data_IF_018683721537
#
_entry.id   IF_018683721537
#
_cell.length_a   1.000
_cell.length_b   1.000
_cell.length_c   1.000
_cell.angle_alpha   90.00
_cell.angle_beta   90.00
_cell.angle_gamma   90.00
#
_symmetry.space_group_name_H-M   'P 1'
#
loop_
_entity.id
_entity.type
_entity.pdbx_description
1 polymer ?
#
# COMPACT_ATOMS: atom_id res chain seq x y z
N UNK A 1 -26.85 -25.70 -26.59
CA UNK A 1 -27.45 -24.58 -26.99
C UNK A 1 -28.13 -23.55 -25.38
N UNK A 2 -27.93 -24.51 -24.47
CA UNK A 2 -28.13 -23.50 -22.97
C UNK A 2 -27.27 -22.73 -22.45
N UNK A 3 -26.07 -23.44 -22.58
CA UNK A 3 -25.24 -22.65 -21.96
C UNK A 3 -24.20 -21.24 -22.27
N UNK A 4 -24.78 -20.77 -23.32
CA UNK A 4 -24.67 -19.47 -24.46
C UNK A 4 -25.42 -18.50 -23.59
N UNK A 5 -26.77 -18.74 -23.32
CA UNK A 5 -27.86 -17.69 -22.84
C UNK A 5 -27.57 -17.54 -21.46
N UNK A 6 -27.34 -18.54 -20.64
CA UNK A 6 -26.79 -18.40 -19.19
C UNK A 6 -25.50 -17.40 -18.99
N UNK A 7 -24.77 -17.32 -19.67
CA UNK A 7 -23.79 -16.13 -19.15
C UNK A 7 -23.86 -14.96 -18.93
N UNK A 8 -24.72 -14.20 -20.04
CA UNK A 8 -25.03 -12.96 -19.79
C UNK A 8 -26.10 -12.58 -18.60
N UNK A 9 -26.53 -13.74 -18.32
CA UNK A 9 -27.84 -13.58 -17.37
C UNK A 9 -27.19 -13.75 -15.73
N UNK A 10 -26.13 -14.24 -15.45
CA UNK A 10 -25.48 -14.22 -14.45
C UNK A 10 -24.37 -13.64 -14.49
N UNK A 11 -23.84 -12.92 -15.15
CA UNK A 11 -23.23 -11.69 -15.44
C UNK A 11 -24.12 -10.50 -15.03
N UNK A 12 -25.28 -10.77 -15.41
CA UNK A 12 -26.42 -9.16 -14.86
C UNK A 12 -26.83 -9.62 -13.56
N UNK A 13 -27.09 -10.54 -13.33
CA UNK A 13 -27.39 -11.25 -11.54
C UNK A 13 -25.99 -11.01 -10.74
N UNK A 14 -24.55 -10.89 -11.26
CA UNK A 14 -23.75 -10.47 -10.57
C UNK A 14 -23.26 -9.64 -10.53
N UNK A 15 -23.51 -8.71 -11.41
CA UNK A 15 -23.49 -7.44 -11.95
C UNK A 15 -24.39 -6.50 -10.99
N UNK A 16 -26.15 -6.78 -10.91
CA UNK A 16 -26.98 -6.19 -9.77
C UNK A 16 -26.52 -6.22 -8.42
N UNK A 17 -25.85 -7.48 -7.96
CA UNK A 17 -25.41 -7.74 -6.61
C UNK A 17 -24.52 -6.63 -6.32
N UNK A 18 -23.32 -6.72 -7.10
CA UNK A 18 -22.03 -6.01 -6.86
C UNK A 18 -22.26 -4.68 -6.89
N UNK A 19 -23.41 -4.03 -8.06
CA UNK A 19 -24.20 -2.69 -8.27
C UNK A 19 -25.29 -1.95 -6.46
N UNK A 20 -26.14 -3.15 -6.20
CA UNK A 20 -26.44 -3.38 -5.05
C UNK A 20 -25.54 -3.19 -3.88
N UNK A 21 -24.76 -4.01 -3.44
CA UNK A 21 -23.66 -3.64 -2.45
C UNK A 21 -23.12 -2.27 -2.28
N UNK A 22 -22.72 -1.85 -3.89
CA UNK A 22 -22.29 -0.81 -3.47
C UNK A 22 -22.68 0.40 -3.27
N UNK A 23 -24.19 0.40 -4.08
CA UNK A 23 -24.85 1.69 -3.74
C UNK A 23 -25.06 1.61 -2.23
N UNK A 24 -25.51 0.61 -1.19
CA UNK A 24 -25.34 0.67 0.00
C UNK A 24 -24.47 0.98 0.50
N UNK A 25 -22.89 0.78 -0.07
CA UNK A 25 -21.62 1.48 0.33
C UNK A 25 -21.40 2.92 0.04
N UNK A 26 -21.61 3.25 -1.36
CA UNK A 26 -21.55 4.40 -1.61
C UNK A 26 -22.64 5.55 -0.63
N UNK A 27 -24.10 4.66 -0.58
CA UNK A 27 -25.12 5.88 0.39
C UNK A 27 -24.25 5.89 2.01
N UNK A 28 -23.65 5.18 2.87
CA UNK A 28 -23.05 4.93 3.67
C UNK A 28 -21.45 6.10 3.67
N UNK A 29 -20.73 5.65 2.53
CA UNK A 29 -19.68 6.98 3.21
C UNK A 29 -19.45 7.74 1.60
N UNK A 30 -20.49 8.14 1.65
CA UNK A 30 -20.84 9.02 0.68
C UNK A 30 -19.38 10.27 0.61
N UNK A 31 -18.85 10.11 0.24
CA UNK A 31 -16.99 10.31 -0.30
C UNK A 31 -17.11 10.55 -2.03
N UNK A 32 -18.22 11.34 -1.92
CA UNK A 32 -18.62 11.67 -3.58
C UNK A 32 -17.62 12.31 -4.06
N UNK A 33 -16.94 11.82 -5.22
CA UNK A 33 -15.81 12.19 -5.70
C UNK A 33 -16.27 13.71 -6.59
N UNK A 34 -17.71 14.25 -6.51
CA UNK A 34 -18.79 15.26 -6.69
C UNK A 34 -17.52 16.39 -5.43
N UNK A 35 -17.66 16.39 -4.09
CA UNK A 35 -17.63 17.34 -3.44
C UNK A 35 -15.97 17.78 -2.79
N UNK A 36 -14.88 17.14 -3.92
CA UNK A 36 -13.83 17.72 -3.82
C UNK A 36 -13.35 18.59 -4.25
N UNK A 37 -13.00 20.10 -4.12
CA UNK A 37 -12.21 21.09 -4.67
C UNK A 37 -10.69 20.27 -5.35
N UNK A 38 -10.34 18.97 -5.41
CA UNK A 38 -9.64 18.57 -5.66
C UNK A 38 -9.34 18.76 -7.42
N UNK A 39 -10.01 18.60 -7.86
CA UNK A 39 -10.54 18.96 -9.45
C UNK A 39 -9.64 20.30 -9.45
N UNK A 40 -9.59 21.43 -8.88
CA UNK A 40 -9.02 22.79 -9.40
C UNK A 40 -7.80 22.80 -8.42
N UNK A 41 -6.82 22.10 -8.79
CA UNK A 41 -4.82 21.93 -8.83
C UNK A 41 -4.60 23.35 -8.80
N UNK A 42 -4.94 24.37 -9.85
CA UNK A 42 -4.40 26.10 -9.66
C UNK A 42 -5.44 26.34 -8.44
N UNK A 43 -6.05 26.31 -7.79
CA UNK A 43 -7.26 26.76 -7.04
C UNK A 43 -5.99 26.27 -5.87
N UNK A 44 -5.50 24.89 -5.55
CA UNK A 44 -4.81 24.57 -4.15
C UNK A 44 -3.46 25.00 -4.43
N UNK A 45 -2.75 25.36 -5.48
CA UNK A 45 -1.53 25.81 -5.40
C UNK A 45 -1.99 27.62 -5.19
N UNK A 46 -2.72 28.44 -5.73
CA UNK A 46 -2.36 29.26 -4.94
C UNK A 46 -3.62 29.41 -3.66
N UNK A 47 -3.82 28.48 -2.74
CA UNK A 47 -4.62 28.48 -1.46
C UNK A 47 -3.38 28.34 -0.88
N UNK A 48 -2.49 27.61 -0.90
CA UNK A 48 -1.03 26.48 -0.56
C UNK A 48 0.04 27.74 -0.67
N UNK A 49 0.04 28.65 -1.29
CA UNK A 49 0.77 29.60 -1.66
C UNK A 49 0.86 30.93 -0.82
N UNK A 50 -1.23 31.33 -0.27
CA UNK A 50 -1.16 32.01 0.09
C UNK A 50 -1.00 32.07 1.73
N UNK A 51 -0.71 30.77 2.08
CA UNK A 51 -1.09 30.55 3.54
C UNK A 51 -0.13 30.92 4.45
N UNK A 52 -0.21 31.21 5.62
CA UNK A 52 0.55 32.64 6.64
C UNK A 52 2.02 31.53 6.54
N UNK A 53 2.15 30.09 7.15
CA UNK A 53 3.12 29.51 7.40
C UNK A 53 3.94 29.47 5.91
N UNK A 54 3.28 29.33 5.15
CA UNK A 54 4.33 28.86 4.34
C UNK A 54 4.98 30.17 3.57
N UNK A 55 4.02 31.32 3.49
CA UNK A 55 4.91 32.75 3.09
C UNK A 55 5.62 33.56 4.47
N UNK A 56 5.49 32.84 5.20
CA UNK A 56 6.80 33.13 6.71
C UNK A 56 8.15 32.21 6.59
N UNK A 57 7.96 30.88 5.58
CA UNK A 57 8.82 30.36 5.02
C UNK A 57 9.21 30.46 3.77
N UNK A 58 9.24 31.51 3.15
CA UNK A 58 9.59 32.30 2.01
C UNK A 58 10.18 33.49 2.36
N UNK A 59 9.87 34.10 3.04
CA UNK A 59 10.43 34.80 3.60
C UNK A 59 11.47 35.00 4.57
N UNK A 60 11.66 33.55 5.03
CA UNK A 60 13.00 33.03 5.90
C UNK A 60 13.89 32.32 4.86
N UNK A 61 13.36 31.89 3.84
CA UNK A 61 14.31 31.66 2.83
C UNK A 61 15.14 32.34 2.27
N UNK A 62 14.31 33.80 2.35
CA UNK A 62 15.23 34.28 1.27
C UNK A 62 16.66 34.92 2.04
N UNK A 63 16.00 35.46 3.98
CA UNK A 63 16.95 35.61 4.91
C UNK A 63 18.43 34.80 4.68
N UNK A 64 18.29 33.65 4.70
CA UNK A 64 18.71 32.59 4.37
C UNK A 64 19.71 31.90 3.61
N UNK A 65 19.48 32.98 2.36
CA UNK A 65 20.29 32.46 1.17
C UNK A 65 20.49 34.19 0.33
N UNK A 66 21.26 34.80 0.66
CA UNK A 66 21.73 36.07 0.32
C UNK A 66 21.60 36.75 -1.17
N UNK A 67 21.81 35.72 -1.93
CA UNK A 67 21.42 35.77 -3.46
C UNK A 67 20.26 35.38 -4.25
N UNK A 68 18.96 35.06 -3.27
CA UNK A 68 18.26 34.76 -3.65
C UNK A 68 16.56 36.37 -3.69
N UNK A 69 16.09 36.94 -4.61
CA UNK A 69 14.97 37.85 -4.44
C UNK A 69 14.27 37.15 -3.82
N UNK A 70 13.22 37.71 -3.19
CA UNK A 70 11.98 37.40 -2.97
C UNK A 70 10.83 36.80 -4.28
N UNK A 71 11.19 37.60 -5.10
CA UNK A 71 10.29 36.83 -6.03
C UNK A 71 10.99 35.55 -6.72
N UNK A 72 12.10 35.31 -6.09
CA UNK A 72 12.68 34.10 -6.90
C UNK A 72 12.40 32.87 -5.81
N UNK A 73 12.54 33.20 -4.16
CA UNK A 73 12.11 32.09 -3.78
C UNK A 73 10.39 31.56 -3.58
N UNK A 74 9.72 33.28 -4.08
CA UNK A 74 7.89 32.55 -4.55
C UNK A 74 7.98 31.75 -5.73
N UNK A 75 8.74 31.75 -6.70
CA UNK A 75 8.70 30.89 -8.10
C UNK A 75 9.19 29.28 -7.62
N UNK A 76 10.49 29.49 -6.23
CA UNK A 76 10.37 28.56 -5.81
C UNK A 76 9.49 27.47 -5.31
N UNK A 77 9.06 28.29 -4.38
CA UNK A 77 7.65 27.77 -3.39
C UNK A 77 6.40 26.97 -4.66
N UNK A 78 6.15 27.75 -5.84
CA UNK A 78 5.43 27.64 -6.72
C UNK A 78 6.02 26.20 -7.50
N UNK A 79 6.85 26.10 -7.93
CA UNK A 79 7.90 24.75 -8.15
C UNK A 79 6.84 23.26 -7.85
N UNK A 80 7.71 23.93 -5.96
CA UNK A 80 7.67 22.86 -4.87
C UNK A 80 6.21 22.33 -4.76
N UNK A 81 5.28 23.72 -4.93
CA UNK A 81 4.05 23.37 -4.75
C UNK A 81 3.13 22.27 -6.23
N UNK A 82 3.87 22.59 -7.31
CA UNK A 82 3.83 22.01 -8.57
C UNK A 82 3.97 20.85 -8.52
N UNK A 83 5.25 20.75 -8.23
CA UNK A 83 5.24 18.86 -7.59
C UNK A 83 4.52 17.88 -7.10
N UNK A 84 4.44 18.74 -5.61
CA UNK A 84 3.43 17.94 -4.78
C UNK A 84 1.95 17.57 -4.95
N UNK A 85 1.23 18.69 -5.44
CA UNK A 85 -0.03 18.78 -5.75
C UNK A 85 -0.26 17.81 -7.05
N UNK A 86 -1.24 17.13 -6.90
CA UNK A 86 -1.56 16.21 -8.18
C UNK A 86 -2.56 16.97 -9.42
N UNK A 87 -2.22 16.59 -10.45
CA UNK A 87 -3.24 17.37 -11.64
C UNK A 87 -4.17 15.84 -11.41
N UNK A 88 -5.18 15.63 -10.92
CA UNK A 88 -6.24 14.50 -10.88
C UNK A 88 -7.43 14.83 -11.79
N UNK A 89 -7.02 13.96 -12.85
CA UNK A 89 -8.13 13.34 -13.83
C UNK A 89 -9.32 12.70 -13.46
N UNK A 90 -10.19 12.62 -12.65
CA UNK A 90 -11.76 11.38 -12.85
C UNK A 90 -11.82 10.69 -13.84
N UNK A 91 -11.87 10.68 -15.26
CA UNK A 91 -12.31 10.52 -15.89
C UNK A 91 -10.85 9.31 -16.42
N UNK A 92 -9.68 9.94 -16.91
CA UNK A 92 -8.37 9.13 -16.40
C UNK A 92 -8.57 8.33 -15.71
N UNK A 93 -8.42 8.55 -14.48
CA UNK A 93 -8.59 7.29 -13.20
C UNK A 93 -9.76 6.34 -13.44
N UNK A 94 -11.08 7.07 -13.67
CA UNK A 94 -11.88 5.74 -13.83
C UNK A 94 -12.05 4.74 -15.13
N UNK A 95 -11.75 5.60 -16.38
CA UNK A 95 -11.60 4.48 -17.09
C UNK A 95 -9.79 4.29 -17.49
N UNK A 96 -9.19 4.63 -17.42
CA UNK A 96 -7.78 4.13 -17.82
C UNK A 96 -7.25 3.76 -16.37
N UNK A 97 -7.26 4.48 -15.34
CA UNK A 97 -6.23 4.00 -14.41
C UNK A 97 -6.84 3.08 -13.91
N UNK A 98 -7.97 2.60 -13.46
CA UNK A 98 -8.76 1.50 -12.89
C UNK A 98 -8.65 -0.28 -14.12
N UNK A 99 -9.09 0.31 -15.82
CA UNK A 99 -9.30 -0.80 -16.21
C UNK A 99 -7.41 -1.14 -16.40
N UNK A 100 -6.69 -0.60 -16.06
CA UNK A 100 -5.16 -1.16 -16.74
C UNK A 100 -4.98 -1.67 -15.45
N UNK A 101 -5.07 -0.97 -14.03
CA UNK A 101 -4.71 -2.05 -12.79
C UNK A 101 -5.21 -2.66 -12.86
N UNK A 102 -6.59 -2.75 -13.12
CA UNK A 102 -7.70 -4.29 -12.83
C UNK A 102 -7.06 -5.49 -13.66
N UNK A 103 -6.69 -4.78 -14.99
CA UNK A 103 -6.28 -6.54 -16.35
C UNK A 103 -5.05 -6.62 -15.66
N UNK A 104 -3.85 -5.76 -15.28
CA UNK A 104 -2.42 -6.43 -14.68
C UNK A 104 -2.59 -6.95 -13.87
N UNK A 105 -2.96 -6.37 -12.44
CA UNK A 105 -3.25 -7.30 -11.29
C UNK A 105 -3.72 -8.47 -11.92
N UNK A 106 -5.02 -8.44 -12.18
CA UNK A 106 -5.87 -10.12 -12.69
C UNK A 106 -4.62 -10.75 -13.45
N UNK A 107 -3.78 -10.40 -14.61
CA UNK A 107 -2.99 -10.91 -15.74
C UNK A 107 -1.69 -11.58 -14.28
N UNK A 108 -1.29 -11.00 -13.27
CA UNK A 108 -0.44 -11.61 -12.47
C UNK A 108 -0.49 -12.30 -11.48
N UNK A 109 -2.14 -11.58 -10.74
CA UNK A 109 -2.02 -12.49 -9.39
C UNK A 109 -3.68 -13.01 -9.46
N UNK A 110 -4.00 -14.05 -8.65
CA UNK A 110 -4.85 -14.21 -7.98
C UNK A 110 -5.18 -13.33 -6.89
N UNK A 111 -6.03 -12.03 -7.08
CA UNK A 111 -6.08 -11.49 -6.14
C UNK A 111 -7.30 -11.52 -4.92
N UNK A 112 -7.03 -11.23 -3.69
CA UNK A 112 -8.05 -11.82 -2.70
C UNK A 112 -8.30 -10.81 -1.86
N UNK A 113 -9.14 -10.44 -1.26
CA UNK A 113 -9.61 -9.34 -0.41
C UNK A 113 -10.28 -9.61 0.75
N UNK A 114 -10.00 -9.71 2.01
CA UNK A 114 -10.23 -10.08 3.14
C UNK A 114 -10.76 -8.88 4.33
N UNK A 115 -11.75 -8.92 4.73
CA UNK A 115 -12.70 -7.75 5.80
C UNK A 115 -12.79 -8.58 7.22
N UNK A 116 -12.93 -7.80 8.12
CA UNK A 116 -13.76 -8.24 9.25
C UNK A 116 -14.50 -9.13 9.38
N UNK A 117 -14.55 -10.40 9.90
CA UNK A 117 -15.53 -11.47 9.27
C UNK A 117 -17.18 -11.21 10.33
N UNK A 118 -16.51 -10.01 11.85
CA UNK A 118 -17.30 -10.68 12.61
C UNK A 118 -18.93 -9.49 11.98
N UNK A 119 -19.74 -10.09 12.70
CA UNK A 119 -21.12 -9.17 12.48
C UNK A 119 -21.50 -7.64 13.12
N UNK A 120 -20.18 -7.60 13.99
CA UNK A 120 -20.03 -6.07 14.51
C UNK A 120 -19.10 -5.27 13.63
N UNK A 121 -18.35 -5.76 12.58
CA UNK A 121 -17.59 -5.18 12.13
C UNK A 121 -18.13 -4.40 11.02
N UNK A 122 -19.40 -4.87 10.08
CA UNK A 122 -20.14 -3.80 9.93
C UNK A 122 -20.39 -2.46 10.31
N UNK A 123 -21.11 -2.65 11.53
CA UNK A 123 -21.01 -1.52 12.37
C UNK A 123 -20.11 -0.26 12.59
N UNK A 124 -18.89 -1.01 12.82
CA UNK A 124 -17.56 -0.67 12.83
C UNK A 124 -17.38 0.69 11.86
N UNK A 125 -17.36 -0.32 10.60
CA UNK A 125 -17.17 1.00 9.15
C UNK A 125 -19.26 2.04 9.38
N UNK A 126 -19.91 1.98 9.88
CA UNK A 126 -20.68 2.41 10.26
C UNK A 126 -20.45 4.03 11.44
N UNK A 127 -19.35 3.51 12.00
CA UNK A 127 -19.14 4.66 13.03
C UNK A 127 -18.39 6.25 11.81
N UNK A 128 -17.92 5.94 10.93
CA UNK A 128 -17.56 7.01 9.71
C UNK A 128 -18.52 8.15 9.82
N UNK A 129 -18.65 8.62 10.09
CA UNK A 129 -19.21 9.81 10.21
C UNK A 129 -18.89 10.74 8.60
N UNK A 130 -19.75 11.10 8.20
CA UNK A 130 -19.69 11.95 6.93
C UNK A 130 -18.55 13.70 7.79
N UNK A 131 -17.82 14.13 7.12
CA UNK A 131 -16.91 15.02 7.15
C UNK A 131 -15.71 14.47 7.90
N UNK A 132 -15.51 12.79 8.15
CA UNK A 132 -14.18 12.53 8.81
C UNK A 132 -13.30 12.30 7.74
N UNK A 133 -11.75 12.28 7.76
CA UNK A 133 -10.87 12.19 6.98
C UNK A 133 -10.55 11.04 7.14
N UNK A 134 -10.35 10.04 6.38
CA UNK A 134 -10.13 8.46 5.86
C UNK A 134 -8.78 8.68 5.75
N UNK A 135 -8.03 7.99 6.24
CA UNK A 135 -6.79 7.46 5.79
C UNK A 135 -6.52 5.59 6.27
N UNK A 136 -6.44 5.59 4.72
CA UNK A 136 -5.66 3.89 5.01
C UNK A 136 -4.44 4.10 5.17
N UNK A 137 -3.87 2.85 6.29
CA UNK A 137 -2.51 2.88 6.83
C UNK A 137 -2.12 1.56 6.28
N UNK A 138 -1.19 1.69 5.65
CA UNK A 138 -0.86 0.01 5.30
C UNK A 138 0.51 0.21 5.60
N UNK A 139 1.39 -1.40 5.53
CA UNK A 139 2.90 -1.84 5.49
C UNK A 139 2.75 -1.79 3.77
N UNK A 140 4.21 -1.59 3.49
CA UNK A 140 4.59 -1.50 2.28
C UNK A 140 5.87 -2.80 1.57
N UNK A 141 5.45 -3.25 0.58
CA UNK A 141 5.99 -4.47 0.47
C UNK A 141 6.34 -4.47 -1.28
N UNK A 142 5.69 -3.72 -1.90
CA UNK A 142 6.35 -3.10 -3.33
C UNK A 142 5.83 -2.05 -4.17
N UNK A 143 6.33 -1.64 -5.11
CA UNK A 143 5.74 -0.37 -5.67
C UNK A 143 4.08 -0.63 -6.25
N UNK A 144 4.07 -1.57 -6.37
CA UNK A 144 2.22 -2.41 -7.05
C UNK A 144 1.44 -1.75 -5.35
N UNK A 145 1.87 -2.26 -4.62
CA UNK A 145 0.55 -1.74 -3.25
C UNK A 145 0.04 -0.77 -3.50
N UNK A 146 0.66 0.58 -4.10
CA UNK A 146 -0.69 1.88 -3.88
C UNK A 146 -1.77 0.94 -5.10
N UNK A 147 -1.19 0.42 -5.97
CA UNK A 147 -2.31 0.16 -7.06
C UNK A 147 -3.37 -1.00 -6.73
N UNK A 148 -2.76 -1.90 -6.34
CA UNK A 148 -3.65 -3.00 -4.97
C UNK A 148 -4.88 -2.42 -4.70
N UNK A 149 -4.45 -1.23 -3.34
CA UNK A 149 -4.99 -0.51 -2.27
C UNK A 149 -6.15 0.50 -3.69
N UNK A 150 -5.48 0.65 -4.45
CA UNK A 150 -6.52 1.93 -5.41
C UNK A 150 -7.67 0.48 -6.22
N UNK A 151 -7.34 -0.38 -6.53
CA UNK A 151 -8.20 -1.34 -6.94
C UNK A 151 -9.10 -1.95 -6.51
N UNK A 152 -8.66 -1.58 -4.57
CA UNK A 152 -9.88 -2.40 -4.03
C UNK A 152 -10.64 -1.01 -3.97
N UNK A 153 -10.63 0.33 -3.68
CA UNK A 153 -11.09 1.22 -3.22
C UNK A 153 -11.73 1.91 -4.32
N UNK A 154 -11.35 1.52 -5.41
CA UNK A 154 -11.80 2.20 -7.18
C UNK A 154 -13.59 2.40 -6.82
N UNK A 155 -14.05 1.87 -6.63
CA UNK A 155 -15.50 1.83 -6.63
C UNK A 155 -16.01 2.96 -6.06
N UNK A 156 -15.08 3.64 -4.82
CA UNK A 156 -15.70 4.24 -3.16
C UNK A 156 -14.92 5.23 -3.39
N UNK A 157 -13.86 5.80 -3.41
CA UNK A 157 -13.63 6.94 -3.07
C UNK A 157 -11.85 6.86 -4.26
N UNK A 158 -11.57 7.89 -4.81
CA UNK A 158 -10.06 8.52 -5.17
C UNK A 158 -9.12 8.58 -3.51
N UNK A 159 -8.20 7.80 -3.82
CA UNK A 159 -7.58 7.83 -2.42
C UNK A 159 -6.02 8.36 -3.32
N UNK A 160 -5.35 9.41 -2.54
CA UNK A 160 -4.54 10.02 -2.41
C UNK A 160 -2.95 9.53 -2.12
N UNK A 161 -2.29 8.83 -2.63
CA UNK A 161 -1.07 8.07 -1.86
C UNK A 161 0.16 8.95 -2.34
N UNK A 162 1.09 8.52 -0.99
CA UNK A 162 2.58 9.16 -1.51
C UNK A 162 3.31 8.74 -2.44
N UNK A 163 3.94 9.45 -3.46
CA UNK A 163 4.97 8.26 -4.52
C UNK A 163 6.12 8.99 -4.43
N UNK A 164 6.99 7.95 -4.26
CA UNK A 164 8.42 9.06 -3.88
C UNK A 164 9.14 9.05 -5.26
N UNK A 165 10.75 9.98 -5.05
CA UNK A 165 11.06 10.12 -6.18
C UNK A 165 11.38 9.68 -7.96
N UNK A 166 11.27 8.50 -7.56
CA UNK A 166 11.29 7.52 -8.27
C UNK A 166 9.96 7.77 -9.34
N UNK A 167 9.28 8.21 -8.92
CA UNK A 167 7.86 9.01 -10.20
C UNK A 167 8.32 10.23 -10.57
N UNK A 168 9.40 10.61 -10.32
CA UNK A 168 9.55 12.36 -11.10
C UNK A 168 9.72 11.46 -12.52
N UNK A 169 9.34 12.45 -13.49
CA UNK A 169 9.81 12.70 -15.20
C UNK A 169 8.98 11.86 -15.83
N UNK A 170 8.58 12.58 -17.01
CA UNK A 170 7.69 12.29 -18.00
C UNK A 170 8.11 10.85 -18.18
N UNK A 171 7.09 9.86 -18.72
CA UNK A 171 5.49 10.11 -18.38
C UNK A 171 5.19 9.89 -17.27
N UNK A 172 5.56 9.02 -15.73
CA UNK A 172 5.39 8.95 -14.94
C UNK A 172 4.84 9.75 -13.79
N UNK A 173 5.33 10.74 -13.89
CA UNK A 173 4.98 12.19 -13.31
C UNK A 173 3.18 11.86 -13.62
N UNK A 174 3.29 12.60 -14.82
CA UNK A 174 2.11 13.09 -15.38
C UNK A 174 0.63 11.98 -14.90
N UNK A 175 1.26 10.54 -15.09
CA UNK A 175 0.18 9.16 -14.98
C UNK A 175 0.03 9.36 -13.54
N UNK A 176 1.28 9.36 -12.44
CA UNK A 176 0.82 9.41 -11.07
C UNK A 176 0.10 10.77 -10.77
N UNK A 177 0.20 11.79 -11.11
CA UNK A 177 -0.58 12.66 -10.55
C UNK A 177 -1.69 12.55 -11.18
N UNK A 178 -2.29 12.23 -12.42
CA UNK A 178 -3.49 11.80 -13.19
C UNK A 178 -4.18 10.61 -12.02
N UNK A 179 -3.77 9.87 -11.31
CA UNK A 179 -4.67 9.33 -10.42
C UNK A 179 -5.07 9.83 -8.85
N UNK A 180 -4.13 10.84 -8.92
CA UNK A 180 -4.26 12.09 -7.30
C UNK A 180 -3.65 11.44 -6.53
N UNK A 181 -2.02 10.82 -7.07
CA UNK A 181 -0.93 10.59 -6.01
C UNK A 181 0.09 11.63 -6.11
N UNK A 182 1.29 11.79 -5.13
CA UNK A 182 1.62 13.09 -4.68
C UNK A 182 2.72 13.14 -4.50
N UNK A 183 3.80 13.61 -5.30
CA UNK A 183 5.50 13.10 -4.91
C UNK A 183 6.21 13.63 -3.51
N UNK A 184 6.93 12.57 -2.92
CA UNK A 184 7.41 13.09 -1.90
C UNK A 184 8.82 12.91 -1.88
N UNK A 185 9.38 13.83 -1.65
CA UNK A 185 11.65 13.97 -1.81
C UNK A 185 11.37 13.07 -0.52
N UNK A 186 12.61 12.09 -0.12
CA UNK A 186 13.07 11.62 0.96
C UNK A 186 14.17 11.86 1.16
N UNK A 187 15.20 12.72 0.67
CA UNK A 187 16.08 13.11 0.79
C UNK A 187 16.09 14.23 2.20
N UNK A 188 17.41 14.82 2.42
CA UNK A 188 16.92 16.06 3.50
C UNK A 188 16.69 17.48 2.24
N UNK A 189 15.42 17.56 2.75
CA UNK A 189 14.33 18.44 2.53
C UNK A 189 14.59 19.98 2.59
N UNK A 190 14.85 20.77 2.26
CA UNK A 190 15.00 22.46 2.75
C UNK A 190 13.52 22.90 3.16
N UNK A 191 13.95 24.11 4.43
CA UNK A 191 12.45 24.10 5.34
C UNK A 191 11.76 24.35 4.74
N UNK A 192 11.78 25.18 3.47
CA UNK A 192 10.49 25.60 2.48
C UNK A 192 9.50 24.17 2.22
N UNK A 193 10.22 23.62 1.19
CA UNK A 193 9.61 22.27 0.84
C UNK A 193 8.91 21.33 2.12
N UNK A 194 9.44 21.35 3.19
CA UNK A 194 8.98 20.54 4.31
C UNK A 194 7.88 21.38 5.07
N UNK A 195 7.78 22.64 4.92
CA UNK A 195 6.46 23.65 5.00
C UNK A 195 5.55 23.41 4.16
N UNK A 196 5.83 23.63 2.65
CA UNK A 196 4.89 23.39 1.66
C UNK A 196 4.28 22.02 1.95
N UNK A 197 4.87 20.45 2.09
CA UNK A 197 4.54 19.34 1.99
C UNK A 197 3.43 19.05 3.08
N UNK A 198 4.28 20.01 4.78
CA UNK A 198 3.00 20.02 5.40
C UNK A 198 1.62 20.51 5.44
N UNK A 199 1.27 21.64 4.80
CA UNK A 199 0.83 22.22 4.95
C UNK A 199 -0.12 21.85 4.02
N UNK A 200 -0.02 21.30 2.35
CA UNK A 200 -0.80 20.55 1.83
C UNK A 200 -1.22 19.43 2.18
N UNK A 201 -0.45 18.51 2.82
CA UNK A 201 -1.20 17.55 3.86
C UNK A 201 -2.15 17.84 4.76
N UNK A 202 -1.99 19.51 5.46
CA UNK A 202 -3.29 19.56 6.28
C UNK A 202 -4.33 20.18 5.47
N UNK A 203 -4.13 20.81 4.54
CA UNK A 203 -5.08 20.99 3.12
C UNK A 203 -6.14 19.99 3.00
N UNK A 204 -5.36 18.68 2.74
CA UNK A 204 -5.87 17.66 2.36
C UNK A 204 -6.74 16.90 3.54
N UNK A 205 -6.37 16.74 4.04
CA UNK A 205 -6.92 16.24 5.94
C UNK A 205 -8.39 17.12 6.29
N UNK A 206 -7.93 18.70 5.87
CA UNK A 206 -9.28 19.64 6.40
C UNK A 206 -10.59 19.42 5.45
N UNK A 207 -9.94 19.18 3.88
CA UNK A 207 -10.95 19.01 2.72
C UNK A 207 -11.68 17.33 2.62
N UNK A 208 -11.29 16.34 3.70
CA UNK A 208 -11.11 15.26 3.86
C UNK A 208 -11.38 14.39 2.57
N UNK A 209 -10.05 14.74 1.71
CA UNK A 209 -9.35 13.87 0.86
C UNK A 209 -8.88 12.33 1.30
N UNK A 210 -9.41 11.57 0.86
CA UNK A 210 -9.10 10.05 1.22
C UNK A 210 -7.57 10.15 1.03
N UNK A 211 -6.75 9.77 1.27
CA UNK A 211 -5.57 9.31 1.79
C UNK A 211 -5.23 7.85 2.26
N UNK A 212 -3.62 7.34 1.58
CA UNK A 212 -3.47 6.25 1.90
C UNK A 212 -1.74 6.61 2.30
N UNK A 213 -1.30 5.85 3.16
CA UNK A 213 0.23 6.21 3.66
C UNK A 213 0.77 4.78 4.23
N UNK A 214 1.77 4.70 3.85
CA UNK A 214 2.58 3.14 4.44
C UNK A 214 3.39 3.28 5.08
N UNK A 215 3.38 3.41 6.09
CA UNK A 215 3.55 3.59 7.75
C UNK A 215 4.96 3.11 7.84
N UNK A 216 5.49 2.36 7.22
CA UNK A 216 6.88 2.17 7.16
C UNK A 216 7.84 2.85 6.23
N UNK A 217 6.94 3.86 6.05
CA UNK A 217 8.07 5.05 5.04
C UNK A 217 8.72 4.50 3.92
N UNK A 218 9.13 3.40 3.24
CA UNK A 218 9.54 2.77 2.81
C UNK A 218 9.75 1.00 2.63
N UNK A 219 9.62 0.35 1.28
CA UNK A 219 9.67 -0.89 1.08
C UNK A 219 10.40 -2.18 2.48
N UNK A 220 10.00 -3.02 3.13
CA UNK A 220 10.65 -3.75 3.62
C UNK A 220 11.84 -4.63 3.34
N UNK A 221 12.72 -4.86 3.90
CA UNK A 221 13.87 -5.38 3.48
C UNK A 221 13.71 -6.66 3.63
N UNK A 222 13.58 -7.03 4.89
CA UNK A 222 13.34 -8.38 5.58
C UNK A 222 12.10 -9.30 5.29
N UNK A 223 10.89 -8.69 4.89
CA UNK A 223 9.55 -9.09 4.89
C UNK A 223 8.67 -8.71 6.34
N UNK A 224 9.82 -8.51 6.82
CA UNK A 224 8.91 -8.15 8.79
C UNK A 224 8.44 -6.93 8.40
N UNK A 225 7.64 -6.35 9.42
CA UNK A 225 6.83 -4.93 9.30
C UNK A 225 8.11 -4.29 9.98
N UNK A 226 8.35 -3.00 9.38
CA UNK A 226 9.03 -2.36 10.29
C UNK A 226 8.67 -1.17 11.00
N UNK A 227 9.43 -0.58 11.77
CA UNK A 227 8.49 0.32 12.81
C UNK A 227 7.79 2.18 12.09
N UNK A 228 7.05 1.92 13.06
CA UNK A 228 6.29 3.41 12.33
C UNK A 228 7.09 4.61 11.81
N UNK A 229 7.19 5.07 10.67
CA UNK A 229 7.61 6.61 10.18
C UNK A 229 6.53 7.71 10.42
N UNK A 230 6.78 8.49 11.51
CA UNK A 230 5.84 9.31 11.93
C UNK A 230 5.78 10.72 11.20
N UNK A 231 6.41 10.79 10.10
CA UNK A 231 6.46 12.10 9.87
C UNK A 231 5.00 12.37 8.98
N UNK A 232 4.56 11.76 7.88
CA UNK A 232 3.60 11.95 7.40
C UNK A 232 2.07 12.30 8.46
N UNK A 233 2.43 10.59 9.31
CA UNK A 233 1.16 10.76 10.29
C UNK A 233 0.91 11.77 11.14
N UNK A 234 2.16 12.45 11.64
CA UNK A 234 2.27 13.70 12.64
C UNK A 234 2.11 15.11 11.71
N UNK A 235 2.26 14.77 10.51
CA UNK A 235 1.24 16.46 9.84
C UNK A 235 -0.50 16.16 9.43
N UNK A 236 -0.61 14.46 9.32
CA UNK A 236 -2.38 14.73 9.23
C UNK A 236 -3.51 14.56 10.43
N UNK A 237 -2.43 14.57 11.63
CA UNK A 237 -2.64 14.74 13.34
C UNK A 237 -2.60 16.00 13.45
N UNK A 238 -1.95 16.66 13.00
CA UNK A 238 -1.59 18.30 13.41
C UNK A 238 -2.98 18.86 12.39
N UNK A 239 -3.41 18.16 11.69
CA UNK A 239 -4.69 18.99 10.22
C UNK A 239 -6.13 18.89 11.53
N UNK A 240 -6.12 18.52 12.38
CA UNK A 240 -7.47 18.66 12.75
C UNK A 240 -7.61 19.65 13.73
N UNK A 241 -6.82 20.53 13.79
CA UNK A 241 -6.90 21.56 14.46
C UNK A 241 -7.63 22.96 13.44
N UNK A 242 -7.25 22.46 12.49
CA UNK A 242 -7.86 23.30 11.32
C UNK A 242 -9.51 24.05 11.10
N UNK A 243 -10.35 22.95 11.73
CA UNK A 243 -11.81 23.26 11.70
C UNK A 243 -12.74 22.56 10.94
N UNK A 244 -12.35 22.37 9.42
CA UNK A 244 -13.24 21.51 8.70
C UNK A 244 -13.48 19.84 9.06
N UNK A 245 -12.48 19.72 9.28
CA UNK A 245 -12.37 17.72 9.87
C UNK A 245 -12.88 17.60 11.14
N UNK A 246 -14.26 16.77 11.02
CA UNK A 246 -14.83 16.70 12.49
C UNK A 246 -13.51 15.49 12.88
N UNK A 247 -13.34 14.35 12.25
CA UNK A 247 -12.30 13.13 12.90
C UNK A 247 -11.44 12.62 11.80
N UNK A 248 -10.33 12.06 12.41
CA UNK A 248 -9.38 11.46 11.20
C UNK A 248 -9.83 9.90 11.24
N UNK A 249 -9.99 9.38 10.56
CA UNK A 249 -10.37 7.58 10.84
C UNK A 249 -9.01 6.56 10.00
N UNK A 250 -8.32 5.57 10.86
CA UNK A 250 -7.60 5.29 10.22
C UNK A 250 -7.70 4.35 9.89
N UNK A 251 -8.16 3.32 8.34
CA UNK A 251 -8.10 2.19 8.50
C UNK A 251 -6.71 1.00 8.12
N UNK A 252 -6.80 0.56 9.42
CA UNK A 252 -5.37 -0.50 8.66
C UNK A 252 -5.56 -1.50 7.74
N UNK A 253 -5.01 -1.58 7.01
CA UNK A 253 -4.64 -2.29 5.45
C UNK A 253 -3.16 -3.47 5.66
N UNK A 254 -3.56 -4.45 5.62
CA UNK A 254 -2.15 -5.44 5.77
C UNK A 254 -1.98 -6.23 3.94
N UNK A 255 -0.95 -6.20 3.48
CA UNK A 255 -0.54 -7.02 1.92
C UNK A 255 0.41 -7.83 2.25
N UNK A 256 0.39 -8.87 1.80
CA UNK A 256 1.24 -9.68 1.13
C UNK A 256 0.87 -9.84 -0.05
N UNK A 257 2.26 -10.79 -0.30
CA UNK A 257 2.60 -11.79 -2.24
C UNK A 257 2.49 -12.90 -1.78
N UNK A 258 2.61 -13.70 -2.91
CA UNK A 258 3.73 -14.84 -3.16
C UNK A 258 4.44 -14.36 -3.61
N UNK A 259 4.93 -13.34 -4.53
CA UNK A 259 5.57 -12.96 -5.21
C UNK A 259 5.35 -11.05 -6.10
N UNK A 260 6.09 -10.39 -6.24
CA UNK A 260 6.37 -9.36 -6.25
C UNK A 260 7.51 -8.59 -7.33
N UNK A 261 7.28 -7.93 -8.03
CA UNK A 261 7.86 -7.60 -9.36
C UNK A 261 9.45 -7.28 -9.04
N UNK A 262 9.70 -6.55 -7.85
CA UNK A 262 11.32 -5.97 -7.24
C UNK A 262 11.65 -7.07 -6.48
N UNK A 263 11.04 -8.16 -5.79
CA UNK A 263 11.73 -9.28 -4.78
C UNK A 263 13.06 -9.42 -5.40
N UNK A 264 13.53 -10.13 -6.60
CA UNK A 264 14.79 -10.15 -7.08
C UNK A 264 15.71 -8.82 -7.33
N UNK A 265 15.28 -8.21 -7.84
CA UNK A 265 16.27 -6.61 -7.25
C UNK A 265 16.21 -6.28 -6.26
N UNK A 266 15.38 -6.18 -5.06
CA UNK A 266 15.63 -5.59 -3.65
C UNK A 266 16.06 -6.66 -3.42
N UNK A 267 15.97 -8.14 -3.34
CA UNK A 267 17.24 -8.84 -2.93
C UNK A 267 18.87 -8.66 -3.29
N UNK A 268 18.98 -8.25 -4.32
CA UNK A 268 20.39 -8.10 -5.15
C UNK A 268 21.03 -7.01 -4.20
N UNK A 269 20.38 -5.89 -4.04
CA UNK A 269 20.51 -5.01 -3.40
C UNK A 269 21.10 -5.34 -1.89
N UNK A 270 19.88 -5.86 -0.89
CA UNK A 270 20.28 -6.77 -0.06
C UNK A 270 21.85 -7.56 0.19
N UNK A 271 21.87 -8.35 -0.79
CA UNK A 271 22.81 -8.98 -1.00
C UNK A 271 24.19 -8.72 -1.05
N UNK A 272 24.55 -7.23 -1.60
CA UNK A 272 25.71 -7.06 -2.30
C UNK A 272 26.52 -5.68 -1.57
N UNK A 273 25.35 -5.09 -0.30
CA UNK A 273 25.55 -4.29 0.01
C UNK A 273 25.88 -2.87 -0.63
N UNK A 274 25.39 -2.64 -1.76
CA UNK A 274 25.78 -1.99 -2.52
C UNK A 274 24.57 -0.84 -2.31
N UNK A 275 25.35 0.83 -2.17
CA UNK A 275 24.62 1.89 -1.97
C UNK A 275 24.63 2.40 -3.23
N UNK A 276 25.28 1.69 -4.45
CA UNK A 276 25.43 2.41 -5.73
C UNK A 276 24.28 1.84 -6.75
N UNK A 277 23.35 1.38 -6.65
CA UNK A 277 22.31 1.41 -7.42
C UNK A 277 21.79 2.26 -7.72
N UNK A 278 21.84 3.98 -7.19
CA UNK A 278 21.41 5.16 -7.18
C UNK A 278 21.44 5.99 -8.84
N UNK A 279 22.71 5.00 -9.12
CA UNK A 279 23.03 6.42 -10.79
C UNK A 279 22.92 5.60 -11.76
N UNK A 280 22.57 4.08 -11.75
CA UNK A 280 22.19 3.43 -13.30
C UNK A 280 21.01 3.94 -13.83
N UNK A 281 21.58 5.22 -14.86
CA UNK A 281 20.41 5.65 -15.46
C UNK A 281 19.26 5.51 -15.64
N UNK A 282 18.35 6.53 -15.59
CA UNK A 282 16.76 6.77 -16.56
C UNK A 282 16.32 6.15 -17.70
N UNK A 283 17.69 5.77 -18.24
CA UNK A 283 17.73 5.06 -19.02
C UNK A 283 17.29 3.46 -19.56
N UNK A 284 17.82 2.69 -18.24
CA UNK A 284 17.75 1.58 -17.86
C UNK A 284 16.41 0.94 -17.31
N UNK A 285 16.22 2.22 -16.39
CA UNK A 285 14.94 1.74 -15.77
C UNK A 285 13.38 2.56 -17.23
N UNK A 286 13.86 2.73 -18.00
CA UNK A 286 13.14 2.85 -19.13
C UNK A 286 13.22 1.33 -19.77
N UNK A 287 14.31 1.02 -20.37
CA UNK A 287 14.26 -0.55 -20.82
C UNK A 287 13.53 -1.66 -19.79
N UNK A 288 13.90 -1.57 -18.50
CA UNK A 288 13.66 -2.36 -17.77
C UNK A 288 11.86 -2.32 -17.48
N UNK A 289 11.36 -0.95 -17.54
CA UNK A 289 9.70 -0.95 -17.86
C UNK A 289 9.29 -1.53 -19.33
N UNK A 290 9.72 -1.18 -20.59
CA UNK A 290 9.76 -1.70 -21.83
C UNK A 290 9.77 -3.33 -21.79
N UNK A 291 10.71 -3.60 -21.02
CA UNK A 291 10.99 -5.45 -20.92
C UNK A 291 10.09 -6.03 -19.81
N UNK A 292 9.54 -4.73 -18.99
CA UNK A 292 8.24 -5.55 -18.07
C UNK A 292 7.09 -5.97 -18.90
N UNK A 293 7.24 -4.82 -19.41
CA UNK A 293 5.56 -4.76 -20.56
C UNK A 293 5.81 -5.67 -21.93
N UNK A 294 6.86 -6.11 -22.35
CA UNK A 294 6.82 -7.04 -23.21
C UNK A 294 6.44 -8.57 -22.46
N UNK A 295 7.27 -8.89 -21.26
CA UNK A 295 6.50 -9.69 -20.62
C UNK A 295 5.23 -10.17 -19.94
N UNK A 296 4.78 -8.96 -19.88
CA UNK A 296 3.25 -8.90 -19.83
C UNK A 296 2.47 -9.50 -20.83
N UNK A 297 2.52 -9.13 -22.27
CA UNK A 297 2.14 -9.91 -23.42
C UNK A 297 2.00 -11.23 -23.34
N UNK A 298 3.32 -11.87 -22.82
CA UNK A 298 3.97 -13.25 -22.43
C UNK A 298 2.70 -13.89 -22.05
N UNK A 299 2.23 -12.77 -20.56
CA UNK A 299 1.16 -13.62 -19.86
C UNK A 299 -0.40 -13.70 -20.11
N UNK A 300 -0.65 -12.98 -21.47
CA UNK A 300 -1.59 -13.16 -21.90
C UNK A 300 -2.55 -14.68 -22.44
N UNK A 301 -1.58 -15.49 -22.74
CA UNK A 301 -1.32 -16.68 -22.96
C UNK A 301 -2.24 -17.51 -21.48
N UNK A 302 -3.23 -18.61 -21.48
CA UNK A 302 -3.42 -19.05 -20.47
C UNK A 302 -2.05 -19.63 -19.90
N UNK A 303 -2.31 -19.79 -18.91
CA UNK A 303 -1.33 -20.68 -17.54
C UNK A 303 -2.39 -21.17 -16.69
N UNK A 304 -1.28 -22.40 -16.58
CA UNK A 304 -2.13 -23.33 -15.19
C UNK A 304 -1.65 -22.05 -13.72
N UNK A 305 -0.82 -21.85 -14.01
CA UNK A 305 -0.43 -20.74 -12.68
C UNK A 305 -0.09 -18.95 -12.61
N UNK A 306 -0.49 -18.30 -12.28
CA UNK A 306 -0.43 -17.04 -12.05
C UNK A 306 0.90 -17.07 -12.22
N UNK A 307 1.89 -15.94 -13.11
CA UNK A 307 2.79 -15.53 -12.67
C UNK A 307 3.45 -15.22 -11.54
N UNK A 308 3.16 -14.26 -10.60
CA UNK A 308 3.12 -13.77 -9.54
C UNK A 308 2.85 -14.34 -8.01
N UNK A 309 1.49 -15.35 -8.74
CA UNK A 309 0.75 -16.35 -7.42
C UNK A 309 -0.97 -15.48 -6.53
N UNK A 310 -0.67 -15.14 -5.67
CA UNK A 310 -1.34 -14.70 -4.83
C UNK A 310 -0.62 -13.23 -4.83
N UNK A 311 -2.05 -12.45 -4.58
CA UNK A 311 -1.71 -10.91 -3.81
C UNK A 311 -2.72 -10.63 -3.25
N UNK A 312 -2.78 -10.47 -1.59
CA UNK A 312 -3.33 -10.82 -0.62
C UNK A 312 -3.93 -9.51 -0.27
N UNK A 313 -4.74 -8.42 0.36
CA UNK A 313 -4.92 -7.63 1.36
C UNK A 313 -6.50 -7.90 1.97
N UNK A 314 -6.13 -7.54 3.47
CA UNK A 314 -6.67 -7.45 4.76
C UNK A 314 -6.95 -5.97 5.13
N UNK A 315 -8.18 -5.81 5.26
CA UNK A 315 -8.66 -4.63 5.91
C UNK A 315 -9.05 -4.90 7.26
N UNK A 316 -8.33 -3.83 8.19
CA UNK A 316 -8.81 -4.10 9.99
C UNK A 316 -9.81 -3.21 10.17
N UNK A 317 -9.89 -3.35 10.98
CA UNK A 317 -11.72 -2.51 12.06
C UNK A 317 -10.72 -0.80 11.88
N UNK A 318 -11.57 0.09 11.57
CA UNK A 318 -11.58 1.29 11.82
C UNK A 318 -11.16 2.14 12.88
N UNK A 319 -9.88 3.04 12.99
CA UNK A 319 -9.61 3.48 14.44
C UNK A 319 -10.45 4.58 14.17
N UNK A 320 -10.67 5.22 15.12
CA UNK A 320 -11.18 7.03 14.97
C UNK A 320 -10.33 7.54 15.87
N UNK A 321 -9.16 8.55 15.60
CA UNK A 321 -8.83 9.23 16.54
C UNK A 321 -9.14 10.05 17.93
N UNK A 322 -10.71 10.19 17.82
CA UNK A 322 -11.19 10.87 18.61
C UNK A 322 -11.08 9.70 19.77
N UNK A 323 -11.51 8.47 19.41
CA UNK A 323 -11.46 7.80 20.61
C UNK A 323 -10.36 6.71 20.91
N UNK A 324 -9.32 7.27 20.25
CA UNK A 324 -7.88 6.60 20.41
C UNK A 324 -7.67 7.71 21.81
N UNK A 325 -7.67 8.88 21.25
CA UNK A 325 -7.54 9.95 22.84
C UNK A 325 -8.19 9.27 23.68
N UNK A 326 -9.59 9.05 23.60
CA UNK A 326 -10.33 9.13 24.75
C UNK A 326 -9.62 7.74 25.50
N UNK A 327 -9.54 7.02 24.72
CA UNK A 327 -8.81 5.54 25.58
C UNK A 327 -7.58 5.57 25.95
N UNK A 328 -6.95 6.79 25.80
CA UNK A 328 -5.15 7.30 26.22
C UNK A 328 -5.58 8.61 27.52
N UNK A 329 -6.50 9.01 27.39
CA UNK A 329 -7.14 10.17 28.07
C UNK A 329 -6.16 11.06 28.02
N UNK A 330 -6.22 11.50 26.40
CA UNK A 330 -5.36 12.35 26.16
C UNK A 330 -5.62 13.60 25.48
N UNK A 331 -5.42 14.77 24.94
CA UNK A 331 -5.88 15.45 23.99
C UNK A 331 -4.89 16.04 23.37
N UNK A 332 -4.55 15.17 21.96
CA UNK A 332 -3.08 16.08 21.04
C UNK A 332 -3.18 17.45 20.62
N UNK A 333 -3.75 18.25 21.08
CA UNK A 333 -4.53 20.13 20.93
C UNK A 333 -3.55 20.84 22.37
N UNK A 334 -3.65 19.80 23.27
CA UNK A 334 -3.32 20.73 24.56
C UNK A 334 -2.15 19.89 24.58
N UNK A 335 -1.32 19.14 24.42
CA UNK A 335 0.03 18.86 24.36
C UNK A 335 0.91 19.61 23.92
N UNK A 336 2.17 19.19 24.80
CA UNK A 336 3.70 20.44 23.70
C UNK A 336 4.59 19.37 23.08
N UNK A 337 5.14 19.84 22.08
CA UNK A 337 5.59 18.91 21.34
C UNK A 337 6.21 17.97 21.61
N UNK A 338 7.21 17.74 22.52
CA UNK A 338 7.58 16.83 22.80
C UNK A 338 6.73 15.23 23.20
N UNK A 339 5.59 16.05 24.06
CA UNK A 339 4.65 14.97 24.58
C UNK A 339 4.11 14.28 23.21
N UNK A 340 3.25 15.37 22.07
CA UNK A 340 2.44 15.08 21.06
C UNK A 340 3.64 13.61 20.35
N UNK A 341 5.26 14.22 19.78
CA UNK A 341 5.58 13.31 19.33
C UNK A 341 5.67 11.94 20.09
N UNK A 342 5.91 12.12 21.39
CA UNK A 342 5.28 10.05 22.06
C UNK A 342 4.36 9.54 22.00
N UNK A 343 3.47 10.33 21.99
CA UNK A 343 1.65 10.09 21.50
C UNK A 343 1.42 9.58 20.31
N UNK A 344 2.07 10.14 19.27
CA UNK A 344 2.64 10.01 17.92
C UNK A 344 3.06 8.64 17.42
N UNK A 345 3.65 8.65 18.24
CA UNK A 345 4.87 7.15 18.51
C UNK A 345 3.46 5.56 18.88
N UNK A 346 3.09 6.28 19.94
CA UNK A 346 2.08 5.68 20.15
C UNK A 346 1.16 4.78 19.21
N UNK A 347 0.65 5.99 18.66
CA UNK A 347 -0.14 5.48 17.59
C UNK A 347 0.42 5.18 16.41
N UNK A 348 1.14 5.87 16.26
CA UNK A 348 1.83 4.58 15.24
C UNK A 348 2.46 3.37 15.25
N UNK A 349 2.41 2.99 16.44
CA UNK A 349 2.83 1.74 17.26
C UNK A 349 1.46 0.61 17.06
N UNK A 350 0.38 1.33 17.91
CA UNK A 350 -1.13 1.04 17.63
C UNK A 350 -1.27 0.42 16.23
N UNK A 351 -1.59 1.39 15.03
CA UNK A 351 -1.67 0.92 14.09
C UNK A 351 -1.11 -0.32 13.16
N UNK A 352 0.54 -0.03 13.37
CA UNK A 352 1.26 -1.18 13.18
C UNK A 352 1.06 -2.75 13.71
N UNK A 353 0.93 -2.58 14.99
CA UNK A 353 0.00 -3.57 15.68
C UNK A 353 -1.06 -4.65 15.28
N UNK A 354 -2.06 -3.69 14.59
CA UNK A 354 -3.37 -3.60 14.35
C UNK A 354 -3.21 -4.00 12.81
N UNK A 355 -2.31 -3.64 11.83
CA UNK A 355 -1.62 -4.26 10.50
C UNK A 355 -1.10 -5.50 10.66
N UNK A 356 -0.04 -5.59 11.55
CA UNK A 356 0.47 -7.19 12.21
C UNK A 356 -0.40 -7.97 12.08
N UNK A 357 -1.12 -7.53 13.10
CA UNK A 357 -2.76 -8.89 14.00
C UNK A 357 -3.53 -9.60 12.30
N UNK A 358 -3.78 -8.26 11.33
CA UNK A 358 -4.16 -8.66 9.88
C UNK A 358 -3.65 -9.22 9.42
N UNK A 359 -2.22 -9.71 8.69
CA UNK A 359 -1.55 -10.12 7.94
C UNK A 359 -2.29 -11.21 7.28
N UNK A 360 -2.43 -10.99 5.91
CA UNK A 360 -2.41 -12.14 4.78
C UNK A 360 -1.49 -13.57 5.04
N UNK A 361 -1.78 -14.71 5.58
CA UNK A 361 -1.17 -15.95 4.60
C UNK A 361 -1.22 -15.84 3.47
N UNK A 362 -0.11 -15.79 3.07
CA UNK A 362 -0.31 -16.12 1.33
C UNK A 362 0.85 -17.91 1.54
N UNK A 363 0.10 -18.48 0.23
CA UNK A 363 1.04 -19.75 0.57
C UNK A 363 2.74 -19.90 0.26
N UNK A 364 2.97 -18.67 -0.66
CA UNK A 364 4.29 -18.84 -0.47
C UNK A 364 4.99 -18.62 1.08
N UNK A 365 4.38 -17.70 1.75
CA UNK A 365 4.50 -17.36 3.02
C UNK A 365 4.81 -19.11 3.90
N UNK A 366 3.84 -19.47 3.78
CA UNK A 366 3.76 -21.00 4.27
C UNK A 366 4.84 -22.10 3.72
N UNK A 367 4.62 -21.92 2.90
CA UNK A 367 5.72 -23.14 2.01
C UNK A 367 7.19 -22.59 2.18
N UNK A 368 7.62 -21.04 2.18
CA UNK A 368 8.99 -20.76 2.83
C UNK A 368 9.48 -20.96 4.36
N UNK A 369 8.05 -20.57 5.02
CA UNK A 369 8.02 -21.17 6.51
C UNK A 369 8.62 -22.51 7.16
N UNK A 370 7.71 -23.53 6.34
CA UNK A 370 7.95 -25.26 6.29
C UNK A 370 9.33 -25.43 6.13
N UNK A 371 9.67 -25.23 4.83
CA UNK A 371 11.00 -25.11 4.47
C UNK A 371 12.38 -24.60 5.08
N UNK A 372 12.32 -23.59 5.89
CA UNK A 372 12.88 -22.92 6.95
C UNK A 372 13.23 -24.08 8.16
N UNK A 373 11.84 -23.99 8.50
CA UNK A 373 11.92 -24.94 10.04
C UNK A 373 12.58 -26.45 9.24
N UNK A 374 12.64 -27.32 8.82
CA UNK A 374 13.08 -28.01 8.20
C UNK A 374 14.88 -28.09 8.42
N UNK A 375 15.27 -28.85 9.16
CA UNK A 375 16.46 -29.19 9.40
C UNK A 375 17.34 -29.66 8.66
N UNK A 376 16.90 -30.87 8.38
CA UNK A 376 17.46 -32.02 7.02
C UNK A 376 18.24 -31.14 6.07
N UNK A 377 17.54 -29.91 5.52
CA UNK A 377 18.08 -29.15 4.34
C UNK A 377 17.26 -29.87 3.60
N UNK A 378 16.67 -30.73 3.05
CA UNK A 378 16.04 -31.61 2.32
C UNK A 378 14.51 -31.72 2.43
N UNK A 379 13.35 -32.22 1.65
CA UNK A 379 11.91 -32.27 1.75
C UNK A 379 11.22 -32.73 0.42
N UNK A 380 10.65 -34.14 0.34
CA UNK A 380 10.00 -34.58 -0.26
C UNK A 380 8.99 -33.31 -0.63
N UNK A 381 8.11 -33.29 -2.13
CA UNK A 381 6.84 -32.76 -2.37
C UNK A 381 5.82 -32.64 -0.93
N UNK A 382 5.48 -34.33 -1.17
CA UNK A 382 4.69 -34.72 -0.18
C UNK A 382 4.63 -34.42 1.24
N UNK A 383 6.16 -33.95 2.27
CA UNK A 383 6.09 -33.66 3.12
C UNK A 383 6.49 -32.30 3.21
N UNK A 384 6.65 -31.46 2.33
CA UNK A 384 6.16 -29.86 2.44
C UNK A 384 4.88 -29.23 2.66
N UNK A 385 3.74 -30.52 1.42
CA UNK A 385 2.48 -30.18 2.09
C UNK A 385 1.84 -30.90 2.56
N UNK A 386 2.49 -31.88 3.50
CA UNK A 386 1.92 -32.16 4.79
C UNK A 386 2.31 -31.41 6.10
N UNK A 387 3.07 -30.49 5.74
CA UNK A 387 3.71 -29.83 7.33
C UNK A 387 3.28 -28.64 7.06
N UNK A 388 2.68 -27.91 5.16
CA UNK A 388 2.53 -26.65 5.07
C UNK A 388 0.99 -27.13 5.69
N UNK A 389 0.13 -28.08 5.66
CA UNK A 389 -1.31 -27.99 6.32
C UNK A 389 -1.52 -28.16 7.46
N UNK A 390 -0.80 -28.21 8.42
CA UNK A 390 -0.35 -28.41 9.73
C UNK A 390 -0.13 -27.14 10.10
N UNK A 391 0.63 -26.46 9.58
CA UNK A 391 0.57 -25.16 9.65
C UNK A 391 -0.43 -24.39 9.61
N UNK A 392 -0.92 -24.90 8.20
CA UNK A 392 -1.86 -23.94 8.61
C UNK A 392 -3.35 -24.21 9.35
N UNK A 393 -3.45 -25.38 9.63
CA UNK A 393 -4.17 -26.35 10.62
C UNK A 393 -4.25 -24.85 12.06
N UNK A 394 -2.54 -25.41 12.64
CA UNK A 394 -2.28 -24.48 13.53
C UNK A 394 -2.67 -22.62 13.65
N UNK A 395 -2.00 -22.47 12.25
CA UNK A 395 -2.87 -20.87 12.30
C UNK A 395 -4.00 -20.63 12.02
N UNK A 396 -4.91 -21.21 11.64
CA UNK A 396 -6.30 -21.26 11.62
C UNK A 396 -6.85 -21.53 12.98
N UNK A 397 -6.58 -22.61 13.96
CA UNK A 397 -7.02 -22.79 15.41
C UNK A 397 -6.45 -20.97 15.89
N UNK A 398 -5.89 -20.17 15.88
CA UNK A 398 -5.25 -19.17 16.19
C UNK A 398 -6.07 -18.09 15.99
N UNK A 399 -6.39 -17.62 14.53
CA UNK A 399 -6.90 -16.58 14.07
C UNK A 399 -8.40 -16.88 13.29
N UNK A 400 -9.54 -16.71 13.89
CA UNK A 400 -10.78 -17.14 12.81
C UNK A 400 -11.02 -16.54 11.55
N UNK A 401 -9.67 -14.89 11.07
CA UNK A 401 -10.14 -13.92 10.21
C UNK A 401 -9.04 -14.40 9.21
N UNK A 402 -8.28 -15.48 8.95
CA UNK A 402 -7.11 -15.69 8.65
C UNK A 402 -7.71 -15.59 6.69
N UNK A 403 -7.68 -14.87 5.85
CA UNK A 403 -7.63 -14.74 4.46
C UNK A 403 -6.42 -15.96 3.79
N UNK A 404 -6.62 -17.40 4.45
CA UNK A 404 -6.17 -18.71 2.83
C UNK A 404 -7.06 -18.66 2.02
N UNK A 405 -6.25 -18.84 0.67
CA UNK A 405 -6.61 -18.71 -0.41
C UNK A 405 -7.91 -20.16 -0.52
N UNK A 406 -9.05 -19.74 -0.41
CA UNK A 406 -10.48 -20.79 0.24
C UNK A 406 -10.43 -21.71 -1.03
N UNK A 407 -10.48 -21.50 -2.02
CA UNK A 407 -11.17 -22.36 -3.11
C UNK A 407 -9.90 -23.92 -3.34
N UNK A 408 -8.69 -23.47 -3.13
CA UNK A 408 -7.89 -24.98 -3.46
C UNK A 408 -6.78 -25.00 -2.75
N UNK A 409 -6.33 -25.08 -1.52
CA UNK A 409 -4.95 -24.98 -1.04
C UNK A 409 -4.53 -25.84 -1.45
N UNK A 410 -4.36 -26.74 -2.18
CA UNK A 410 -3.37 -27.77 -2.94
C UNK A 410 -3.01 -27.06 -3.97
N UNK A 411 -3.86 -26.63 -4.69
CA UNK A 411 -3.58 -25.70 -6.25
C UNK A 411 -2.43 -24.63 -5.87
N UNK A 412 -2.98 -23.95 -4.50
CA UNK A 412 -2.20 -22.43 -4.05
C UNK A 412 -0.73 -23.03 -3.48
N UNK A 413 -0.47 -24.43 -2.67
CA UNK A 413 0.51 -24.36 -2.11
C UNK A 413 1.55 -25.34 -3.76
N UNK A 414 1.50 -26.00 -4.60
CA UNK A 414 1.78 -26.50 -6.02
C UNK A 414 2.45 -25.28 -6.32
N UNK A 415 1.57 -23.72 -6.95
CA UNK A 415 1.82 -22.66 -7.14
C UNK A 415 2.72 -22.17 -6.46
N UNK A 416 2.65 -21.98 -5.18
CA UNK A 416 4.08 -21.51 -4.67
C UNK A 416 4.97 -22.03 -4.67
N UNK A 417 4.94 -23.62 -5.05
CA UNK A 417 6.21 -24.55 -5.29
C UNK A 417 7.06 -24.33 -6.73
N UNK A 418 6.23 -24.35 -7.35
CA UNK A 418 6.03 -24.21 -8.89
C UNK A 418 6.99 -22.77 -8.83
N UNK A 419 6.62 -21.33 -8.38
CA UNK A 419 6.97 -20.06 -8.41
C UNK A 419 8.41 -20.42 -7.46
N UNK A 420 8.82 -20.81 -6.17
CA UNK A 420 10.69 -21.01 -5.50
C UNK A 420 11.63 -21.54 -6.98
N UNK A 421 11.01 -22.60 -7.69
CA UNK A 421 11.16 -23.33 -8.49
C UNK A 421 12.44 -22.49 -9.43
N UNK A 422 10.94 -22.01 -10.04
CA UNK A 422 10.83 -21.24 -11.41
C UNK A 422 11.86 -19.68 -11.45
N UNK A 423 12.19 -19.45 -9.58
CA UNK A 423 12.80 -18.10 -9.11
C UNK A 423 14.40 -18.98 -8.42
N UNK A 424 14.64 -20.27 -8.68
CA UNK A 424 15.66 -20.85 -8.34
C UNK A 424 16.16 -20.06 -7.02
N UNK A 425 14.68 -20.54 -6.07
CA UNK A 425 15.20 -20.28 -4.94
C UNK A 425 15.10 -21.82 -3.99
N UNK A 426 14.48 -22.93 -4.37
CA UNK A 426 14.42 -24.25 -4.51
C UNK A 426 14.85 -25.15 -5.66
N UNK A 427 15.86 -25.64 -5.53
CA UNK A 427 16.02 -26.84 -6.93
C UNK A 427 15.94 -28.38 -6.04
N UNK A 428 15.38 -29.01 -7.37
CA UNK A 428 15.01 -30.48 -7.03
C UNK A 428 16.16 -31.39 -7.49
N UNK A 429 16.42 -31.99 -6.54
CA UNK A 429 17.59 -33.28 -5.97
C UNK A 429 17.02 -34.70 -6.62
N UNK A 430 17.81 -35.31 -7.10
CA UNK A 430 17.89 -37.02 -7.51
C UNK A 430 16.96 -37.59 -7.36
N UNK A 431 16.46 -37.28 -5.52
CA UNK A 431 15.22 -38.38 -4.77
C UNK A 431 13.91 -37.43 -5.17
N UNK A 432 13.72 -36.75 -5.88
CA UNK A 432 12.41 -36.01 -5.94
C UNK A 432 11.93 -35.14 -4.63
N UNK A 433 13.08 -34.96 -4.03
CA UNK A 433 13.34 -34.14 -2.70
C UNK A 433 12.99 -32.51 -3.25
N UNK A 434 13.61 -31.46 -2.73
CA UNK A 434 13.88 -30.14 -2.94
C UNK A 434 14.58 -29.52 -1.78
N UNK A 435 15.56 -28.54 -2.08
CA UNK A 435 16.67 -28.31 -1.18
C UNK A 435 17.10 -26.83 -1.62
N UNK A 436 16.97 -26.19 -0.67
CA UNK A 436 17.63 -24.56 -1.07
C UNK A 436 18.47 -24.02 -1.39
N UNK A 437 18.91 -23.51 -2.61
CA UNK A 437 19.39 -22.21 -3.29
C UNK A 437 19.93 -21.28 -1.98
N UNK A 438 21.58 -21.74 -1.78
CA UNK A 438 22.16 -21.04 -1.04
C UNK A 438 22.12 -19.62 -1.07
N UNK A 439 22.37 -19.10 -2.16
CA UNK A 439 22.55 -17.81 -3.01
C UNK A 439 21.21 -17.16 -2.72
N UNK A 440 19.81 -17.58 -2.79
CA UNK A 440 18.69 -17.27 -2.65
C UNK A 440 17.70 -17.33 -1.12
N UNK A 441 18.34 -17.96 -0.37
CA UNK A 441 18.38 -18.17 1.14
C UNK A 441 17.33 -16.95 2.23
N UNK A 442 18.18 -15.67 1.54
CA UNK A 442 17.50 -14.94 1.99
C UNK A 442 16.14 -13.87 1.52
N UNK A 443 15.63 -14.85 0.15
CA UNK A 443 14.63 -14.51 -0.60
C UNK A 443 13.60 -14.94 -0.10
N UNK A 444 13.92 -16.33 0.49
CA UNK A 444 12.92 -17.55 1.07
C UNK A 444 12.79 -16.96 2.33
N UNK A 445 13.61 -16.53 3.06
CA UNK A 445 13.52 -15.83 4.71
C UNK A 445 12.44 -14.76 4.62
N UNK A 446 12.64 -13.53 3.58
CA UNK A 446 11.78 -12.63 3.18
C UNK A 446 10.55 -13.01 3.07
N UNK A 447 10.46 -13.92 2.74
CA UNK A 447 8.75 -15.01 2.30
C UNK A 447 7.93 -14.98 4.05
N UNK A 448 8.93 -15.94 4.52
CA UNK A 448 8.42 -16.36 5.48
C UNK A 448 8.77 -15.51 6.76
N UNK A 449 9.32 -14.78 6.70
CA UNK A 449 9.41 -13.58 7.73
C UNK A 449 7.64 -12.39 8.02
N UNK A 450 7.13 -12.83 6.99
CA UNK A 450 6.06 -11.36 6.52
C UNK A 450 4.58 -12.08 7.46
N UNK A 451 5.03 -13.78 8.00
CA UNK A 451 4.18 -14.15 8.76
C UNK A 451 4.32 -14.39 10.11
N UNK A 452 5.84 -14.31 10.22
CA UNK A 452 6.98 -15.21 11.35
C UNK A 452 6.28 -14.83 13.03
N UNK A 453 5.88 -13.38 13.04
CA UNK A 453 5.24 -12.75 14.06
C UNK A 453 4.02 -13.66 14.64
N UNK A 454 3.07 -14.24 13.39
CA UNK A 454 1.50 -15.15 13.91
C UNK A 454 2.13 -16.85 14.08
N UNK A 455 3.52 -16.97 13.60
CA UNK A 455 4.14 -18.36 14.08
C UNK A 455 4.69 -18.51 15.24
N UNK A 456 5.47 -17.55 15.64
CA UNK A 456 6.19 -17.60 17.10
C UNK A 456 4.93 -17.67 18.26
N UNK A 457 3.96 -17.21 18.31
CA UNK A 457 3.04 -17.12 19.68
C UNK A 457 2.57 -18.56 19.60
#
# INVERSE_FOLDING_TARGET
>A
MLGRLARPLVRRLYHNRVVCAQKRLDERLDYGLANSTFYKRDTWIDRLLDDVEVQEAIKTSNKNNKYLSHLESGKKARIIAEEIIPSFNALFYLRVGYWFTRNILRLLYWVQVGYPHNKDSDKSYDKIKKNSSVIIVSNHRSNIDPFLLVYMAFRRSAISFSAGEWAKGWPMQQLIHAIGFYIIRRKKTDPLYRCILKRYVHMAVSECVPQGIFIEGALSKNGAMRPAHLGLLNYQIRAMNDGKCKDIVFIPAAINYDKFPEDVSLFEQIANHKKEFRNRNRFFSRLALIGFLFRLITYIFPRKYKPFGCAAVNFGEPLLLSEWQEQQSVNLKDVGEIERRKLVGCLGKTLTDRINSIMPITPMAIIATVILKNQSGRLASSDIKSLANDLLESLSRLKSNMLIAKKDISFSLEQAIYILRKQKIISRGKNNDYYVEQSRKKLLEYYANSINHLVKK
#
